data_IF_786142172025
#
_entry.id   IF_786142172025
#
_cell.length_a   1.000
_cell.length_b   1.000
_cell.length_c   1.000
_cell.angle_alpha   90.00
_cell.angle_beta   90.00
_cell.angle_gamma   90.00
#
_symmetry.space_group_name_H-M   'P 1'
#
loop_
_entity.id
_entity.type
_entity.pdbx_description
1 polymer ?
#
# COMPACT_ATOMS: atom_id res chain seq x y z
N UNK A 1 6.09 -7.83 0.41
CA UNK A 1 4.11 -7.81 0.70
C UNK A 1 3.46 -6.47 0.95
N UNK A 2 2.85 -5.99 -0.10
CA UNK A 2 2.14 -4.40 0.47
C UNK A 2 1.36 -4.79 1.21
N UNK A 3 1.48 -4.69 2.77
CA UNK A 3 0.65 -5.51 4.09
C UNK A 3 -0.83 -4.32 3.93
N UNK A 4 -0.68 -3.09 3.10
CA UNK A 4 -1.95 -1.70 3.44
C UNK A 4 -2.77 -2.38 2.03
N UNK A 5 -2.38 -2.43 0.85
CA UNK A 5 -3.08 -2.89 -0.49
C UNK A 5 -3.89 -4.37 -0.26
N UNK A 6 -3.10 -5.23 0.54
CA UNK A 6 -3.11 -6.47 0.41
C UNK A 6 -2.47 -7.40 -0.62
N UNK A 7 -1.61 -6.87 -1.29
CA UNK A 7 -1.11 -6.57 -3.11
C UNK A 7 0.51 -7.67 -2.53
N UNK A 8 0.74 -8.14 -3.71
CA UNK A 8 2.28 -8.63 -3.73
C UNK A 8 2.98 -7.59 -3.93
N UNK A 9 4.53 -7.41 -3.51
CA UNK A 9 5.18 -6.70 -3.85
C UNK A 9 5.81 -6.24 -4.78
N UNK A 10 5.51 -7.24 -5.92
CA UNK A 10 5.61 -7.39 -7.48
C UNK A 10 4.33 -6.83 -7.91
N UNK A 11 3.20 -6.71 -7.19
CA UNK A 11 1.69 -6.48 -8.45
C UNK A 11 2.06 -5.40 -8.95
N UNK A 12 1.35 -5.48 -10.70
CA UNK A 12 1.39 -5.02 -11.48
C UNK A 12 0.50 -3.22 -11.84
N UNK A 13 1.09 -2.29 -11.80
CA UNK A 13 0.27 -1.20 -12.04
C UNK A 13 -1.03 -1.18 -12.25
N UNK A 14 -1.35 -2.79 -13.03
CA UNK A 14 -3.20 -2.21 -13.08
C UNK A 14 -3.62 -3.26 -11.76
N UNK A 15 -2.76 -4.10 -11.42
CA UNK A 15 -3.35 -4.75 -9.33
C UNK A 15 -3.35 -3.26 -8.58
N UNK A 16 -2.34 -2.73 -8.81
CA UNK A 16 -2.44 -1.43 -8.15
C UNK A 16 -3.68 -0.90 -8.01
N UNK A 17 -3.97 -0.27 -9.18
CA UNK A 17 -5.59 0.12 -9.74
C UNK A 17 -6.55 -0.14 -9.16
N UNK A 18 -6.38 -1.56 -9.47
CA UNK A 18 -7.71 -2.54 -9.14
C UNK A 18 -7.83 -2.48 -7.50
N UNK A 19 -6.82 -2.64 -6.61
CA UNK A 19 -7.04 -2.81 -5.12
C UNK A 19 -7.22 -1.34 -4.51
N UNK A 20 -6.53 0.11 -5.40
CA UNK A 20 -6.98 1.27 -4.68
C UNK A 20 -8.57 1.77 -5.19
N UNK A 21 -9.35 1.16 -6.42
CA UNK A 21 -10.49 1.22 -6.88
C UNK A 21 -11.21 0.75 -5.44
N UNK A 22 -10.84 -0.57 -4.84
CA UNK A 22 -12.15 -1.60 -4.23
C UNK A 22 -11.51 -1.01 -2.79
N UNK A 23 -10.20 -0.74 -2.40
CA UNK A 23 -10.23 -0.60 -1.07
C UNK A 23 -11.22 1.39 -1.03
N UNK A 24 -10.92 2.17 -1.80
CA UNK A 24 -11.31 3.34 -1.85
C UNK A 24 -13.25 3.52 -1.71
N UNK A 25 -13.43 2.69 -2.20
CA UNK A 25 -15.02 2.18 -2.28
C UNK A 25 -15.30 1.54 -1.11
N UNK A 26 -14.72 1.37 0.15
CA UNK A 26 -14.32 0.45 1.06
C UNK A 26 -14.37 1.28 2.24
N UNK A 27 -13.42 2.12 2.29
CA UNK A 27 -13.45 3.32 3.06
C UNK A 27 -13.87 4.79 2.82
N UNK A 28 -14.60 4.38 2.15
CA UNK A 28 -15.74 5.34 1.72
C UNK A 28 -16.87 5.81 2.78
N UNK A 29 -16.99 7.20 3.41
CA UNK A 29 -17.72 7.23 4.39
C UNK A 29 -19.15 6.82 4.36
N UNK A 30 -19.51 6.22 3.48
CA UNK A 30 -21.29 5.77 3.17
C UNK A 30 -21.07 4.32 3.12
N UNK A 31 -20.11 3.49 2.93
CA UNK A 31 -20.15 2.00 3.20
C UNK A 31 -19.09 1.64 4.32
N UNK A 32 -18.61 2.22 4.84
CA UNK A 32 -17.64 1.85 5.85
C UNK A 32 -18.18 2.22 7.29
N UNK A 33 -18.06 1.05 7.99
CA UNK A 33 -18.84 1.48 9.47
C UNK A 33 -17.51 2.01 10.41
N UNK A 34 -16.60 2.71 9.82
CA UNK A 34 -15.71 3.07 10.76
C UNK A 34 -15.97 4.67 11.05
N UNK A 35 -14.98 4.93 12.22
CA UNK A 35 -15.42 6.39 12.56
C UNK A 35 -14.83 7.27 11.58
N UNK A 36 -15.47 8.76 11.00
CA UNK A 36 -15.27 9.52 9.83
C UNK A 36 -13.10 9.72 9.48
N UNK A 37 -12.86 9.52 10.84
CA UNK A 37 -11.30 10.20 11.19
C UNK A 37 -10.38 8.52 10.81
N UNK A 38 -10.68 7.69 11.09
CA UNK A 38 -10.27 6.22 11.05
C UNK A 38 -10.36 5.92 9.55
N UNK A 39 -11.68 6.33 9.18
CA UNK A 39 -11.95 6.12 7.46
C UNK A 39 -11.15 7.10 6.46
N UNK A 40 -11.07 8.37 6.65
CA UNK A 40 -9.88 9.32 7.00
C UNK A 40 -8.29 9.18 6.52
N UNK A 41 -7.83 9.06 7.33
CA UNK A 41 -6.50 8.53 7.76
C UNK A 41 -6.14 7.17 6.52
N UNK A 42 -7.20 6.21 6.77
CA UNK A 42 -7.08 5.25 6.06
C UNK A 42 -7.02 5.55 4.31
N UNK A 43 -7.70 6.34 4.20
CA UNK A 43 -8.12 6.86 2.51
C UNK A 43 -6.81 7.90 2.24
N UNK A 44 -6.60 8.37 3.32
CA UNK A 44 -5.25 9.55 2.78
C UNK A 44 -4.19 8.59 2.71
N UNK A 45 -3.54 7.02 3.65
CA UNK A 45 -2.80 6.48 3.78
C UNK A 45 -2.93 5.69 2.43
N UNK A 46 -3.85 5.06 1.49
CA UNK A 46 -4.32 4.20 0.17
C UNK A 46 -3.75 5.52 -0.64
N UNK A 47 -4.07 6.92 -0.59
CA UNK A 47 -3.94 7.66 -1.57
C UNK A 47 -1.71 7.31 -1.19
N UNK A 48 -1.54 7.99 -0.40
CA UNK A 48 0.37 7.71 -0.38
C UNK A 48 0.84 6.44 -0.75
N UNK A 49 0.02 5.31 -0.67
CA UNK A 49 0.36 4.51 -0.89
C UNK A 49 1.12 3.85 -2.83
N UNK A 50 -0.59 4.70 -3.02
CA UNK A 50 -1.04 4.67 -4.55
C UNK A 50 0.22 5.50 -5.28
N UNK A 51 0.40 6.40 -4.63
CA UNK A 51 1.56 7.70 -5.16
C UNK A 51 2.87 7.17 -5.26
N UNK A 52 3.41 6.66 -4.40
CA UNK A 52 4.57 5.81 -4.01
C UNK A 52 4.65 4.82 -4.98
N UNK A 53 3.54 3.86 -5.48
CA UNK A 53 3.40 2.42 -6.57
C UNK A 53 3.47 3.06 -7.84
N UNK A 54 2.72 4.15 -8.12
CA UNK A 54 2.32 4.34 -9.66
C UNK A 54 4.11 5.18 -10.06
N UNK A 55 4.83 5.82 -9.06
CA UNK A 55 6.17 5.89 -9.17
C UNK A 55 7.18 4.89 -9.44
N UNK A 56 7.83 4.73 -10.63
CA UNK A 56 8.71 3.17 -10.74
C UNK A 56 10.15 3.60 -9.88
N UNK A 57 10.33 4.43 -9.58
CA UNK A 57 11.41 4.85 -9.02
C UNK A 57 11.00 5.32 -7.20
N UNK A 58 10.08 5.10 -6.84
CA UNK A 58 9.75 5.36 -5.86
C UNK A 58 9.09 3.67 -5.18
N UNK A 59 8.78 3.30 -6.13
CA UNK A 59 8.05 1.24 -5.84
C UNK A 59 9.59 0.81 -5.58
N UNK A 60 10.88 1.01 -6.24
CA UNK A 60 12.06 0.40 -6.40
C UNK A 60 12.62 0.61 -4.69
N UNK A 61 12.62 2.35 -4.47
CA UNK A 61 12.63 2.66 -2.92
C UNK A 61 12.49 1.57 -2.13
N UNK A 62 10.54 1.94 -2.12
CA UNK A 62 9.82 1.39 -1.36
C UNK A 62 10.20 -0.31 -0.65
N UNK A 63 10.08 -1.06 -2.29
CA UNK A 63 10.49 -2.56 -1.85
C UNK A 63 12.09 -3.14 -1.54
N UNK A 64 12.75 -1.94 -1.79
CA UNK A 64 14.31 -2.04 -1.64
C UNK A 64 14.68 -1.54 0.10
N UNK A 65 13.20 -0.85 0.78
CA UNK A 65 13.49 -0.39 1.98
C UNK A 65 13.07 -1.48 2.56
N UNK A 66 11.72 -1.99 2.52
CA UNK A 66 11.43 -3.43 2.54
C UNK A 66 12.31 -4.80 3.00
N UNK A 67 13.26 -4.88 1.57
CA UNK A 67 14.11 -5.90 1.49
C UNK A 67 15.15 -6.00 2.35
N UNK A 68 15.90 -4.46 2.33
CA UNK A 68 16.84 -3.98 3.50
C UNK A 68 16.60 -4.16 4.90
N UNK A 69 15.58 -4.17 5.29
CA UNK A 69 14.60 -4.99 6.49
C UNK A 69 14.48 -6.57 6.74
N UNK A 70 14.48 -7.00 5.46
CA UNK A 70 14.15 -9.09 5.73
C UNK A 70 15.82 -9.21 5.19
N UNK A 71 16.81 -8.34 4.56
CA UNK A 71 17.74 -8.94 4.40
C UNK A 71 19.25 -9.01 5.30
N UNK A 72 18.63 -7.63 6.43
CA UNK A 72 19.69 -7.93 7.34
C UNK A 72 18.92 -8.57 8.53
N UNK A 73 17.68 -9.25 8.40
CA UNK A 73 17.53 -10.34 9.55
C UNK A 73 18.41 -11.97 8.73
N UNK A 74 18.35 -12.19 8.04
CA UNK A 74 19.26 -13.53 7.13
C UNK A 74 20.98 -13.68 7.25
N UNK A 75 21.48 -12.20 7.40
CA UNK A 75 23.01 -12.21 7.67
C UNK A 75 23.42 -12.15 9.04
N UNK A 76 22.67 -12.16 10.25
CA UNK A 76 22.78 -12.71 11.27
C UNK A 76 23.21 -14.24 11.68
N UNK A 77 24.05 -14.43 10.98
CA UNK A 77 24.25 -16.04 11.11
C UNK A 77 25.29 -16.06 12.23
#
# INVERSE_FOLDING_TARGET
>A
MIRFLGISAQADLEEIKAAYRRLSKEYHPDTTSLPLKAASDKFLKLREVYDVLCDEERRRFTTGHLLKRLQAAKQRR
#
